data_IF_715968047182
#
_entry.id   IF_715968047182
#
_cell.length_a   1.000
_cell.length_b   1.000
_cell.length_c   1.000
_cell.angle_alpha   90.00
_cell.angle_beta   90.00
_cell.angle_gamma   90.00
#
_symmetry.space_group_name_H-M   'P 1'
#
loop_
_entity.id
_entity.type
_entity.pdbx_description
1 polymer ?
#
# COMPACT_ATOMS: atom_id res chain seq x y z
N UNK A 1 29.01 18.24 33.15
CA UNK A 1 29.19 17.08 32.02
C UNK A 1 28.06 16.14 31.52
N UNK A 2 27.79 15.22 32.48
CA UNK A 2 26.46 14.51 33.06
C UNK A 2 25.52 15.37 32.49
N UNK A 3 25.16 16.47 32.87
CA UNK A 3 23.87 16.91 32.97
C UNK A 3 23.34 17.80 31.48
N UNK A 4 24.65 17.87 31.05
CA UNK A 4 24.46 18.19 29.58
C UNK A 4 23.83 17.26 28.75
N UNK A 5 24.32 16.22 29.17
CA UNK A 5 23.95 15.02 27.92
C UNK A 5 22.38 14.67 28.12
N UNK A 6 22.13 14.54 29.60
CA UNK A 6 20.99 14.23 29.85
C UNK A 6 20.15 15.70 29.28
N UNK A 7 20.41 16.48 29.47
CA UNK A 7 19.86 17.54 28.98
C UNK A 7 19.41 17.13 27.11
N UNK A 8 20.36 16.74 26.81
CA UNK A 8 20.40 16.75 25.20
C UNK A 8 19.23 15.65 25.04
N UNK A 9 19.52 14.75 25.71
CA UNK A 9 19.20 13.22 25.56
C UNK A 9 16.90 13.97 25.74
N UNK A 10 16.54 14.36 26.87
CA UNK A 10 15.04 15.22 27.05
C UNK A 10 14.79 15.88 25.96
N UNK A 11 15.93 16.48 25.23
CA UNK A 11 15.52 17.29 24.34
C UNK A 11 15.30 16.38 22.82
N UNK A 12 15.75 15.32 22.84
CA UNK A 12 15.51 14.69 21.42
C UNK A 12 14.36 13.79 21.77
N UNK A 13 14.06 13.30 23.14
CA UNK A 13 12.60 12.69 23.31
C UNK A 13 11.30 13.35 22.92
N UNK A 14 11.56 14.79 23.50
CA UNK A 14 10.13 15.59 23.45
C UNK A 14 10.07 16.15 21.46
N UNK A 15 11.55 16.19 21.10
CA UNK A 15 11.53 16.23 19.55
C UNK A 15 10.73 15.18 19.20
N UNK A 16 11.21 13.90 19.46
CA UNK A 16 10.56 12.71 18.89
C UNK A 16 9.12 12.69 18.93
N UNK A 17 8.28 12.99 20.48
CA UNK A 17 6.90 12.93 20.51
C UNK A 17 6.29 13.75 20.08
N UNK A 18 6.40 15.00 19.55
CA UNK A 18 6.20 16.34 18.91
C UNK A 18 6.24 15.90 17.27
N UNK A 19 7.53 15.31 17.21
CA UNK A 19 7.32 15.06 15.57
C UNK A 19 6.24 13.80 15.10
N UNK A 20 6.19 12.67 16.01
CA UNK A 20 4.97 11.84 16.35
C UNK A 20 3.90 12.50 15.77
N UNK A 21 3.16 13.01 16.86
CA UNK A 21 2.30 13.97 17.35
C UNK A 21 2.10 14.41 15.69
N UNK A 22 3.11 15.20 15.51
CA UNK A 22 2.52 15.94 14.11
C UNK A 22 2.52 15.47 13.00
N UNK A 23 3.02 14.05 13.21
CA UNK A 23 2.91 12.74 11.93
C UNK A 23 1.53 12.21 11.80
N UNK A 24 1.55 12.45 12.82
CA UNK A 24 -0.04 11.30 13.04
C UNK A 24 -1.58 12.57 12.52
N UNK A 25 -1.27 13.91 12.42
CA UNK A 25 -2.10 14.79 12.31
C UNK A 25 -2.11 14.95 10.62
N UNK A 26 -1.11 14.58 10.39
CA UNK A 26 -0.64 14.73 8.64
C UNK A 26 -1.00 13.50 7.99
N UNK A 27 -1.09 12.55 8.66
CA UNK A 27 -1.21 10.84 7.71
C UNK A 27 -1.75 11.57 6.27
N UNK A 28 -3.38 12.07 6.51
CA UNK A 28 -4.02 12.11 5.18
C UNK A 28 -3.77 12.92 3.85
N UNK A 29 -2.71 13.91 4.28
CA UNK A 29 -2.10 14.67 3.45
C UNK A 29 -1.10 14.38 2.69
N UNK A 30 -0.21 13.50 3.03
CA UNK A 30 1.04 12.61 2.39
C UNK A 30 0.65 11.25 1.83
N UNK A 31 -0.55 10.71 1.05
CA UNK A 31 -0.76 9.79 0.57
C UNK A 31 -0.80 9.47 -1.21
N UNK A 32 0.10 10.57 -1.36
CA UNK A 32 0.68 11.27 -1.95
C UNK A 32 1.85 10.40 -2.52
N UNK A 33 2.13 9.16 -1.73
CA UNK A 33 2.91 8.53 -2.10
C UNK A 33 2.37 6.80 -2.05
N UNK A 34 0.98 6.67 -1.73
CA UNK A 34 0.69 5.92 -1.80
C UNK A 34 -0.67 5.63 -3.09
N UNK A 35 -0.65 4.45 -3.28
CA UNK A 35 -1.72 4.08 -4.24
C UNK A 35 -2.63 3.24 -3.74
N UNK A 36 -4.31 3.11 -3.44
CA UNK A 36 -4.55 1.92 -3.21
C UNK A 36 -5.76 1.79 -3.92
N UNK A 37 -5.90 -0.03 -4.24
CA UNK A 37 -6.98 -0.29 -5.02
C UNK A 37 -7.40 -1.63 -4.50
N UNK A 38 -8.82 -1.78 -4.80
CA UNK A 38 -9.78 -2.62 -4.18
C UNK A 38 -10.79 -3.01 -5.15
N UNK A 39 -10.27 -4.45 -4.79
CA UNK A 39 -10.82 -5.35 -6.35
C UNK A 39 -11.90 -6.34 -5.35
N UNK A 40 -12.87 -6.76 -6.17
CA UNK A 40 -13.96 -7.63 -5.83
C UNK A 40 -13.74 -8.87 -5.88
N UNK A 41 -13.71 -9.86 -4.59
CA UNK A 41 -13.15 -10.98 -4.31
C UNK A 41 -14.58 -11.60 -4.12
N UNK A 42 -14.40 -12.97 -4.32
CA UNK A 42 -15.31 -14.25 -3.72
C UNK A 42 -14.63 -15.14 -3.16
N UNK A 43 -14.38 -15.19 -1.71
CA UNK A 43 -13.25 -15.89 -1.55
C UNK A 43 -14.37 -17.25 -1.15
N UNK A 44 -15.37 -17.26 -0.52
CA UNK A 44 -16.80 -18.17 -0.68
C UNK A 44 -16.77 -18.99 -2.17
N UNK A 45 -16.25 -18.87 -3.01
CA UNK A 45 -16.38 -19.41 -4.60
C UNK A 45 -14.78 -19.63 -4.76
N UNK A 46 -14.13 -19.36 -3.60
CA UNK A 46 -12.26 -19.50 -3.88
C UNK A 46 -11.90 -18.69 -4.98
N UNK A 47 -12.34 -17.56 -5.24
CA UNK A 47 -11.53 -16.63 -6.02
C UNK A 47 -10.61 -15.80 -5.80
N UNK A 48 -9.50 -15.61 -5.85
CA UNK A 48 -8.19 -14.61 -4.98
C UNK A 48 -7.69 -14.11 -5.99
N UNK A 49 -7.32 -12.58 -6.33
CA UNK A 49 -6.54 -12.01 -6.96
C UNK A 49 -5.22 -12.26 -6.47
N UNK A 50 -3.98 -11.82 -7.38
CA UNK A 50 -2.84 -12.10 -7.47
C UNK A 50 -2.20 -10.88 -7.91
N UNK A 51 -1.00 -10.63 -8.15
CA UNK A 51 -0.50 -9.57 -9.12
C UNK A 51 0.74 -9.51 -9.34
N UNK A 52 1.39 -8.73 -10.49
CA UNK A 52 2.60 -9.12 -10.58
C UNK A 52 3.27 -7.88 -10.84
N UNK A 53 4.37 -6.76 -10.85
CA UNK A 53 4.82 -5.91 -11.41
C UNK A 53 5.56 -5.97 -12.56
N UNK A 54 5.39 -5.16 -13.80
CA UNK A 54 6.39 -5.41 -14.69
C UNK A 54 7.47 -4.61 -14.91
N UNK A 55 7.83 -4.27 -13.95
CA UNK A 55 9.38 -3.90 -13.05
C UNK A 55 9.22 -3.91 -11.77
N UNK A 56 10.48 -4.36 -11.45
CA UNK A 56 10.34 -4.49 -9.63
C UNK A 56 11.04 -3.58 -8.95
N UNK A 57 11.18 -3.12 -7.81
CA UNK A 57 11.60 -2.25 -7.19
C UNK A 57 11.54 -0.31 -7.45
N UNK A 58 10.30 -0.18 -8.13
CA UNK A 58 9.50 1.09 -8.47
C UNK A 58 8.37 1.20 -7.11
N UNK A 59 7.70 0.49 -7.22
CA UNK A 59 6.66 -0.06 -5.77
C UNK A 59 6.46 -0.80 -4.87
N UNK A 60 6.43 -1.23 -4.21
CA UNK A 60 6.22 -2.46 -3.19
C UNK A 60 4.41 -2.49 -2.54
N UNK A 61 4.37 -3.84 -2.18
CA UNK A 61 2.89 -3.54 -1.48
C UNK A 61 3.18 -3.44 0.21
N UNK A 62 2.59 -2.56 0.39
CA UNK A 62 2.13 -2.16 2.00
C UNK A 62 1.45 -2.90 2.73
N UNK A 63 0.32 -3.05 2.28
CA UNK A 63 -0.47 -4.08 2.44
C UNK A 63 -1.95 -4.37 1.64
N UNK A 64 -2.06 -5.33 2.41
CA UNK A 64 -3.09 -6.32 1.16
C UNK A 64 -3.92 -6.89 2.43
N UNK A 65 -5.46 -7.38 2.15
CA UNK A 65 -6.00 -7.52 2.95
C UNK A 65 -7.51 -7.85 2.64
N UNK A 66 -8.28 -8.95 2.62
CA UNK A 66 -9.35 -9.19 2.10
C UNK A 66 -10.44 -8.93 3.11
N UNK A 67 -11.17 -8.20 3.11
CA UNK A 67 -12.46 -7.47 3.87
C UNK A 67 -14.05 -7.98 3.55
N UNK A 68 -14.36 -8.68 4.19
CA UNK A 68 -15.24 -9.64 3.95
C UNK A 68 -16.72 -8.68 3.79
N UNK A 69 -18.32 -9.22 2.70
CA UNK A 69 -19.05 -8.39 2.52
C UNK A 69 -20.23 -8.99 3.28
N UNK A 70 -21.11 -8.20 3.76
CA UNK A 70 -22.19 -8.34 4.63
C UNK A 70 -23.35 -9.36 3.84
N UNK A 71 -23.89 -10.20 5.07
CA UNK A 71 -24.78 -11.33 4.82
C UNK A 71 -24.91 -11.89 3.68
N UNK A 72 -23.38 -12.39 3.05
CA UNK A 72 -22.92 -13.06 2.25
C UNK A 72 -22.49 -12.54 1.04
N UNK A 73 -22.40 -11.32 0.63
CA UNK A 73 -22.17 -10.34 -0.39
C UNK A 73 -20.65 -10.54 -0.88
N UNK A 74 -20.02 -10.25 -1.55
CA UNK A 74 -18.79 -10.54 -2.31
C UNK A 74 -17.64 -9.20 -1.61
N UNK A 75 -16.50 -9.89 -1.39
CA UNK A 75 -15.69 -8.96 -0.42
C UNK A 75 -14.83 -8.20 -1.00
N UNK A 76 -13.95 -7.75 -0.71
CA UNK A 76 -12.88 -6.97 -0.95
C UNK A 76 -11.57 -7.60 -1.27
N UNK A 77 -10.56 -7.75 -1.85
CA UNK A 77 -9.21 -7.39 -1.77
C UNK A 77 -8.71 -6.09 -2.28
N UNK A 78 -7.94 -5.47 -0.56
CA UNK A 78 -7.51 -4.38 -0.52
C UNK A 78 -5.98 -4.07 -1.02
N UNK A 79 -5.62 -3.34 -1.66
CA UNK A 79 -4.45 -3.25 -1.44
C UNK A 79 -3.74 -2.00 -1.38
N UNK A 80 -2.59 -1.43 -0.69
CA UNK A 80 -2.32 -0.40 -1.24
C UNK A 80 -0.34 -0.71 -1.24
N UNK A 81 0.27 0.28 -2.34
CA UNK A 81 1.08 0.31 -2.91
C UNK A 81 1.58 1.30 -2.23
N UNK A 82 2.70 1.51 -2.06
CA UNK A 82 4.04 2.27 -1.85
C UNK A 82 5.08 2.99 -2.94
N UNK A 83 5.40 3.97 -3.20
CA UNK A 83 6.85 4.66 -3.75
C UNK A 83 7.93 4.07 -3.50
N UNK A 84 8.90 3.27 -4.16
CA UNK A 84 10.08 3.34 -4.21
C UNK A 84 11.02 3.68 -4.54
N UNK A 85 10.89 4.27 -5.90
CA UNK A 85 11.98 4.91 -6.71
C UNK A 85 11.13 5.56 -7.59
N UNK A 86 11.95 6.71 -8.62
CA UNK A 86 11.44 7.38 -10.05
C UNK A 86 10.86 5.95 -10.73
N UNK A 87 9.58 6.05 -11.82
CA UNK A 87 10.08 4.99 -12.68
C UNK A 87 8.08 5.14 -13.16
N UNK A 88 8.02 3.79 -14.12
CA UNK A 88 6.92 3.57 -14.61
C UNK A 88 6.31 2.35 -14.38
N UNK A 89 5.54 1.62 -13.77
CA UNK A 89 5.33 0.26 -13.72
C UNK A 89 4.20 -0.04 -13.82
N UNK A 90 3.70 -0.99 -14.74
CA UNK A 90 2.61 -1.56 -14.21
C UNK A 90 2.27 -2.96 -13.46
N UNK A 91 1.13 -2.49 -12.96
CA UNK A 91 0.34 -3.64 -12.05
C UNK A 91 -0.65 -4.81 -12.84
N UNK A 92 -0.19 -5.74 -12.68
CA UNK A 92 -1.44 -6.93 -13.88
C UNK A 92 -1.74 -7.44 -12.66
N UNK A 93 -3.36 -7.40 -12.38
CA UNK A 93 -3.77 -8.28 -11.11
C UNK A 93 -4.33 -9.46 -12.29
N UNK A 94 -4.23 -10.52 -11.52
CA UNK A 94 -5.20 -11.71 -12.26
C UNK A 94 -6.25 -12.29 -11.10
N UNK A 95 -7.49 -12.23 -11.49
CA UNK A 95 -7.99 -13.22 -10.34
C UNK A 95 -8.42 -14.65 -10.81
N UNK A 96 -7.76 -15.65 -9.95
CA UNK A 96 -8.03 -16.90 -10.07
C UNK A 96 -8.74 -17.93 -9.03
N UNK A 97 -8.82 -18.85 -9.64
CA UNK A 97 -9.76 -19.85 -8.95
C UNK A 97 -8.69 -20.68 -8.12
N UNK A 98 -9.24 -20.55 -6.78
CA UNK A 98 -7.71 -21.96 -6.18
C UNK A 98 -7.87 -22.97 -6.21
N UNK A 99 -9.02 -23.67 -6.39
CA UNK A 99 -9.15 -24.74 -6.65
C UNK A 99 -8.57 -25.95 -8.20
N UNK A 100 -8.78 -24.65 -9.12
CA UNK A 100 -8.59 -24.78 -10.49
C UNK A 100 -7.49 -24.07 -11.15
N UNK A 101 -6.53 -23.14 -10.40
CA UNK A 101 -5.56 -22.44 -10.39
C UNK A 101 -5.46 -21.85 -11.99
N UNK A 102 -7.14 -21.57 -12.47
CA UNK A 102 -7.40 -20.93 -13.63
C UNK A 102 -7.49 -19.70 -13.59
N UNK A 103 -7.15 -18.49 -14.45
CA UNK A 103 -7.23 -17.03 -14.39
C UNK A 103 -8.70 -16.75 -14.60
N UNK A 104 -9.54 -16.08 -14.43
CA UNK A 104 -11.11 -15.41 -14.32
C UNK A 104 -11.27 -14.25 -14.80
N UNK A 105 -10.56 -13.64 -14.26
CA UNK A 105 -10.51 -12.21 -14.75
C UNK A 105 -8.78 -11.51 -14.61
N UNK A 106 -8.65 -10.10 -15.52
CA UNK A 106 -7.38 -9.48 -15.78
C UNK A 106 -7.91 -8.62 -15.05
N UNK A 107 -6.84 -7.22 -14.80
CA UNK A 107 -6.71 -6.16 -14.74
C UNK A 107 -5.74 -5.25 -15.09
N UNK A 108 -5.23 -4.36 -15.23
CA UNK A 108 -4.09 -4.17 -15.44
C UNK A 108 -4.37 -2.39 -14.90
N UNK A 109 -3.03 -1.86 -13.70
CA UNK A 109 -2.96 -0.34 -14.01
C UNK A 109 -1.60 0.25 -14.42
N UNK A 110 -1.37 0.96 -14.63
CA UNK A 110 0.14 1.78 -14.80
C UNK A 110 0.04 2.97 -14.19
N UNK A 111 1.47 3.21 -13.44
CA UNK A 111 1.46 4.12 -12.30
C UNK A 111 3.26 4.36 -12.12
N UNK A 112 2.62 6.25 -12.45
CA UNK A 112 4.13 6.65 -12.18
C UNK A 112 4.32 7.14 -11.24
N UNK A 113 5.67 6.68 -10.87
CA UNK A 113 6.26 7.21 -9.43
C UNK A 113 7.50 8.24 -9.68
N UNK A 114 7.00 9.41 -9.27
CA UNK A 114 8.16 10.58 -9.36
C UNK A 114 9.08 11.14 -8.45
N UNK A 115 9.95 11.77 -8.28
CA UNK A 115 11.09 12.01 -8.02
C UNK A 115 10.76 11.91 -6.15
N UNK A 116 9.40 12.43 -5.75
CA UNK A 116 8.90 12.98 -4.25
C UNK A 116 8.41 11.61 -4.14
N UNK A 117 8.65 10.52 -4.71
CA UNK A 117 7.81 8.77 -4.35
C UNK A 117 6.50 9.06 -4.97
N UNK A 118 5.74 10.31 -5.37
CA UNK A 118 4.23 10.26 -5.40
C UNK A 118 4.04 9.23 -6.50
N UNK A 119 2.38 8.79 -6.11
CA UNK A 119 2.31 7.91 -7.06
C UNK A 119 0.97 8.83 -7.94
N UNK A 120 1.11 8.61 -9.19
CA UNK A 120 -0.27 8.70 -10.09
C UNK A 120 -0.60 7.72 -10.88
N UNK A 121 -1.82 7.74 -11.03
CA UNK A 121 -2.32 6.35 -12.44
C UNK A 121 -2.37 7.16 -13.46
N UNK A 122 -1.78 6.97 -14.59
CA UNK A 122 -1.65 6.96 -15.84
C UNK A 122 -2.61 7.26 -16.60
#
# INVERSE_FOLDING_TARGET
>A
MKKKHLLLILIFILAGVVVYLYFSGKKTVNNQNSYTMDLDANYTAKEMWTYTFSDDGIIEVKDSEYIEGENGAKGKQHFEFIGLKKGTVTITFECKNLETSDAIKQEKVTLIVDKKLNIKKK
#
